data_IF_011274229816
#
_entry.id   IF_011274229816
#
_cell.length_a   1.000
_cell.length_b   1.000
_cell.length_c   1.000
_cell.angle_alpha   90.00
_cell.angle_beta   90.00
_cell.angle_gamma   90.00
#
_symmetry.space_group_name_H-M   'P 1'
#
loop_
_entity.id
_entity.type
_entity.pdbx_description
1 polymer ?
#
# COMPACT_ATOMS: atom_id res chain seq x y z
N UNK A 1 -72.88 52.74 -44.17
CA UNK A 1 -72.23 51.26 -45.14
C UNK A 1 -70.68 51.10 -44.37
N UNK A 2 -70.81 49.74 -43.54
CA UNK A 2 -69.78 50.02 -42.55
C UNK A 2 -68.77 48.66 -43.17
N UNK A 3 -67.44 49.35 -43.44
CA UNK A 3 -66.32 48.20 -44.58
C UNK A 3 -66.27 47.13 -43.60
N UNK A 4 -66.46 46.22 -43.50
CA UNK A 4 -65.13 44.60 -42.89
C UNK A 4 -64.27 44.65 -43.24
N UNK A 5 -63.20 45.08 -42.58
CA UNK A 5 -61.70 45.08 -42.63
C UNK A 5 -61.41 42.98 -42.23
N UNK A 6 -61.19 42.82 -43.52
CA UNK A 6 -60.67 40.86 -43.72
C UNK A 6 -59.15 41.01 -42.95
N UNK A 7 -59.09 40.46 -41.77
CA UNK A 7 -58.05 40.55 -40.93
C UNK A 7 -57.48 38.74 -41.50
N UNK A 8 -56.88 38.96 -43.50
CA UNK A 8 -56.58 37.32 -43.13
C UNK A 8 -55.02 37.62 -43.85
N UNK A 9 -54.34 38.26 -43.19
CA UNK A 9 -52.39 37.73 -43.05
C UNK A 9 -51.77 37.57 -41.60
N UNK A 10 -51.92 36.99 -40.87
CA UNK A 10 -50.87 36.65 -39.53
C UNK A 10 -49.87 35.80 -40.63
N UNK A 11 -49.01 36.30 -40.68
CA UNK A 11 -47.63 35.41 -40.90
C UNK A 11 -46.86 35.24 -39.66
N UNK A 12 -47.19 33.88 -39.70
CA UNK A 12 -46.24 33.15 -38.74
C UNK A 12 -45.04 33.73 -38.63
N UNK A 13 -44.50 34.62 -37.83
CA UNK A 13 -43.29 35.04 -37.54
C UNK A 13 -42.69 33.53 -36.49
N UNK A 14 -42.21 32.45 -37.34
CA UNK A 14 -41.27 31.00 -36.95
C UNK A 14 -40.46 31.76 -35.73
N UNK A 15 -39.98 31.67 -34.48
CA UNK A 15 -39.28 32.07 -34.40
C UNK A 15 -37.94 31.06 -34.42
N UNK A 16 -36.60 31.84 -35.32
CA UNK A 16 -35.52 31.27 -36.10
C UNK A 16 -35.05 30.29 -35.13
N UNK A 17 -35.23 29.01 -34.61
CA UNK A 17 -34.46 27.96 -33.98
C UNK A 17 -32.70 28.23 -34.48
N UNK A 18 -32.37 29.01 -33.91
CA UNK A 18 -30.68 28.90 -33.74
C UNK A 18 -30.32 27.48 -33.24
N UNK A 19 -30.30 26.03 -34.03
CA UNK A 19 -29.30 25.36 -33.70
C UNK A 19 -28.07 25.25 -33.75
N UNK A 20 -27.37 25.89 -33.05
CA UNK A 20 -26.54 26.11 -33.06
C UNK A 20 -25.49 24.92 -31.35
N UNK A 21 -25.69 24.05 -31.63
CA UNK A 21 -25.41 22.61 -30.91
C UNK A 21 -24.18 23.24 -30.03
N UNK A 22 -24.10 23.35 -28.69
CA UNK A 22 -23.45 24.04 -27.89
C UNK A 22 -21.96 22.89 -28.42
N UNK A 23 -20.74 23.34 -29.11
CA UNK A 23 -19.53 23.09 -29.31
C UNK A 23 -19.11 22.36 -28.44
N UNK A 24 -18.77 21.06 -28.47
CA UNK A 24 -18.19 19.80 -27.39
C UNK A 24 -17.28 20.44 -27.11
N UNK A 25 -16.90 20.19 -25.75
CA UNK A 25 -15.43 20.81 -25.06
C UNK A 25 -14.38 19.78 -25.93
N UNK A 26 -13.62 20.09 -26.67
CA UNK A 26 -12.07 19.77 -27.04
C UNK A 26 -11.95 18.50 -26.06
N UNK A 27 -11.97 17.22 -26.36
CA UNK A 27 -11.77 15.74 -25.73
C UNK A 27 -10.14 16.41 -25.48
N UNK A 28 -10.10 16.36 -24.24
CA UNK A 28 -8.74 17.00 -23.92
C UNK A 28 -7.96 15.26 -23.89
N UNK A 29 -6.80 15.15 -24.82
CA UNK A 29 -6.22 14.32 -25.20
C UNK A 29 -5.18 13.73 -23.56
N UNK A 30 -5.49 12.29 -23.48
CA UNK A 30 -4.59 12.18 -21.80
C UNK A 30 -3.16 12.26 -21.99
N UNK A 31 -3.00 13.10 -21.65
CA UNK A 31 -1.30 13.84 -20.96
C UNK A 31 -0.68 12.38 -20.92
N UNK A 32 0.47 12.02 -21.21
CA UNK A 32 1.42 10.88 -21.05
C UNK A 32 1.55 10.95 -19.53
N UNK A 33 1.74 10.24 -18.45
CA UNK A 33 2.15 9.34 -17.54
C UNK A 33 4.02 10.07 -17.10
N UNK A 34 4.05 11.10 -16.93
CA UNK A 34 6.01 11.41 -16.61
C UNK A 34 6.11 11.03 -15.32
N UNK A 35 7.10 10.54 -15.03
CA UNK A 35 7.45 10.30 -13.50
C UNK A 35 8.52 11.52 -12.59
N UNK A 36 8.21 11.91 -11.27
CA UNK A 36 8.59 13.48 -11.18
C UNK A 36 10.74 12.54 -10.86
N UNK A 37 11.22 13.46 -11.13
CA UNK A 37 12.81 13.53 -11.23
C UNK A 37 13.14 12.58 -9.59
N UNK A 38 12.45 13.50 -8.79
CA UNK A 38 12.51 12.85 -7.10
C UNK A 38 11.92 11.46 -6.74
N UNK A 39 11.68 11.29 -7.54
CA UNK A 39 10.83 9.91 -7.19
C UNK A 39 11.66 8.96 -7.86
N UNK A 40 12.51 9.13 -9.38
CA UNK A 40 13.29 8.26 -9.70
C UNK A 40 14.55 8.18 -9.19
N UNK A 41 14.95 9.55 -8.38
CA UNK A 41 15.95 9.46 -7.73
C UNK A 41 15.96 8.46 -6.33
N UNK A 42 14.64 8.53 -5.93
CA UNK A 42 14.74 7.69 -4.35
C UNK A 42 14.90 6.24 -4.65
N UNK A 43 13.81 5.86 -5.95
CA UNK A 43 14.13 4.64 -6.35
C UNK A 43 15.40 4.06 -6.19
N UNK A 44 16.42 5.10 -6.98
CA UNK A 44 17.75 4.66 -7.45
C UNK A 44 18.51 4.65 -6.45
N UNK A 45 18.43 5.06 -5.29
CA UNK A 45 19.17 5.10 -3.94
C UNK A 45 18.59 4.06 -3.09
N UNK A 46 17.13 3.90 -3.26
CA UNK A 46 16.93 2.44 -2.70
C UNK A 46 17.00 0.86 -2.89
N UNK A 47 17.49 1.09 -4.55
CA UNK A 47 18.26 0.18 -5.17
C UNK A 47 19.49 -0.38 -4.95
N UNK A 48 20.32 0.91 -4.49
CA UNK A 48 21.65 1.19 -4.58
C UNK A 48 22.01 0.48 -3.04
N UNK A 49 20.83 0.73 -2.12
CA UNK A 49 21.12 0.57 -0.23
C UNK A 49 20.53 -0.93 -0.15
N UNK A 50 19.63 -1.08 -0.50
CA UNK A 50 18.47 -2.47 -0.29
C UNK A 50 19.10 -3.74 -1.63
N UNK A 51 19.85 -3.74 -2.34
CA UNK A 51 19.84 -4.67 -3.61
C UNK A 51 21.16 -5.01 -3.54
N UNK A 52 21.60 -6.04 -3.78
CA UNK A 52 23.37 -6.42 -4.12
C UNK A 52 22.92 -7.58 -4.65
N UNK A 53 23.37 -7.82 -6.24
CA UNK A 53 23.74 -8.68 -7.00
C UNK A 53 22.15 -9.35 -7.83
N UNK A 54 21.27 -8.23 -7.68
CA UNK A 54 19.91 -8.82 -7.89
C UNK A 54 19.13 -9.35 -7.27
N UNK A 55 19.75 -9.53 -5.96
CA UNK A 55 19.12 -10.18 -4.73
C UNK A 55 18.51 -8.75 -3.83
N UNK A 56 17.34 -9.02 -3.15
CA UNK A 56 16.96 -8.14 -2.27
C UNK A 56 17.40 -8.18 -0.64
N UNK A 57 18.08 -7.63 0.09
CA UNK A 57 18.55 -7.63 1.03
C UNK A 57 17.26 -7.13 2.41
N UNK A 58 16.44 -8.24 2.27
CA UNK A 58 15.87 -8.12 3.65
C UNK A 58 16.37 -7.81 5.09
N UNK A 59 17.56 -8.05 5.41
CA UNK A 59 18.36 -8.45 6.44
C UNK A 59 18.18 -6.57 7.42
N UNK A 60 18.50 -5.71 5.78
CA UNK A 60 18.39 -4.10 6.67
C UNK A 60 17.28 -3.46 6.11
N UNK A 61 15.94 -3.87 5.38
CA UNK A 61 14.95 -4.16 5.76
C UNK A 61 14.36 -3.88 6.73
N UNK A 62 14.72 -4.93 7.77
CA UNK A 62 13.84 -5.49 8.70
C UNK A 62 14.91 -4.25 9.69
N UNK A 63 16.35 -3.65 9.87
CA UNK A 63 16.67 -3.00 10.72
C UNK A 63 15.92 -1.22 10.52
N UNK A 64 14.92 -0.90 9.10
CA UNK A 64 14.44 0.45 9.40
C UNK A 64 13.42 -0.19 10.16
N UNK A 65 13.61 1.68 10.75
CA UNK A 65 13.07 2.10 12.52
C UNK A 65 11.19 1.96 12.05
N UNK A 66 10.72 1.59 13.16
CA UNK A 66 9.27 1.60 12.89
C UNK A 66 8.58 2.94 12.77
N UNK A 67 9.19 4.12 13.48
CA UNK A 67 8.79 5.03 12.64
C UNK A 67 8.53 5.72 11.40
N UNK A 68 9.58 4.94 10.54
CA UNK A 68 9.83 5.18 9.38
C UNK A 68 8.69 4.30 8.39
N UNK A 69 7.99 3.48 8.99
CA UNK A 69 7.45 2.24 8.20
C UNK A 69 6.02 3.10 7.85
N UNK A 70 5.33 3.03 7.03
CA UNK A 70 3.90 2.80 6.08
C UNK A 70 2.78 3.08 6.96
N UNK A 71 2.75 2.19 8.10
CA UNK A 71 1.71 2.62 9.53
C UNK A 71 2.13 3.78 9.98
N UNK A 72 3.02 4.35 10.46
CA UNK A 72 3.86 5.42 11.02
C UNK A 72 3.97 6.63 10.21
N UNK A 73 3.86 6.38 9.08
CA UNK A 73 3.91 7.89 8.05
C UNK A 73 2.54 8.03 7.31
N UNK A 74 1.65 7.28 8.00
CA UNK A 74 -0.28 7.33 7.71
C UNK A 74 -0.75 7.90 9.09
N UNK A 75 0.12 7.50 10.46
CA UNK A 75 -0.27 8.50 11.51
C UNK A 75 -0.19 10.00 11.58
N UNK A 76 1.27 10.10 10.74
CA UNK A 76 1.77 11.16 10.92
C UNK A 76 2.06 12.24 9.71
N UNK A 77 1.45 11.82 8.47
CA UNK A 77 1.43 12.52 7.50
C UNK A 77 0.00 12.36 6.86
N UNK A 78 -0.41 11.57 7.79
CA UNK A 78 -2.11 10.92 7.06
C UNK A 78 -2.71 10.38 5.84
N UNK A 79 -3.61 9.63 6.14
CA UNK A 79 -3.34 8.56 5.56
C UNK A 79 -4.04 9.01 3.65
N UNK A 80 -4.88 10.36 3.57
CA UNK A 80 -4.90 10.68 2.22
C UNK A 80 -3.65 10.82 1.95
N UNK A 81 -2.53 11.70 2.02
CA UNK A 81 -1.17 12.02 1.59
C UNK A 81 -0.35 10.48 1.42
N UNK A 82 -0.59 9.67 2.09
CA UNK A 82 0.50 8.48 2.06
C UNK A 82 -0.88 7.23 0.75
N UNK A 83 -2.11 7.61 0.75
CA UNK A 83 -2.74 7.16 -0.54
C UNK A 83 -2.03 7.44 -1.75
N UNK A 84 -2.17 8.79 -2.05
CA UNK A 84 -1.63 9.93 -2.98
C UNK A 84 -0.25 8.94 -3.49
N UNK A 85 0.79 9.28 -2.51
CA UNK A 85 2.33 8.96 -2.47
C UNK A 85 2.09 7.43 -3.32
N UNK A 86 1.54 6.29 -2.41
CA UNK A 86 1.47 5.49 -2.90
C UNK A 86 0.96 4.86 -4.20
N UNK A 87 0.00 5.61 -4.43
CA UNK A 87 -0.62 5.42 -5.72
C UNK A 87 0.20 6.21 -7.15
N UNK A 88 0.88 6.99 -6.79
CA UNK A 88 1.86 7.55 -7.80
C UNK A 88 2.67 6.85 -8.12
N UNK A 89 3.30 5.56 -6.83
CA UNK A 89 4.10 4.86 -7.07
C UNK A 89 3.56 3.39 -8.27
N UNK A 90 2.31 2.95 -7.88
CA UNK A 90 1.72 2.40 -8.24
C UNK A 90 1.45 2.50 -9.87
N UNK A 91 0.98 4.06 -10.35
CA UNK A 91 0.90 4.58 -11.40
C UNK A 91 2.23 4.29 -12.21
N UNK A 92 3.32 4.69 -11.52
CA UNK A 92 4.37 4.63 -12.06
C UNK A 92 5.16 3.51 -12.52
N UNK A 93 4.80 2.31 -11.83
CA UNK A 93 5.20 1.25 -11.60
C UNK A 93 4.03 0.63 -13.28
N UNK A 94 2.76 0.65 -13.29
CA UNK A 94 1.95 0.31 -14.17
C UNK A 94 2.49 0.80 -15.78
N UNK A 95 2.51 2.16 -15.55
CA UNK A 95 3.09 2.50 -16.75
C UNK A 95 4.42 2.33 -17.26
N UNK A 96 5.05 2.12 -16.37
CA UNK A 96 6.47 1.38 -17.21
C UNK A 96 6.72 0.07 -17.57
N UNK A 97 5.61 -0.98 -17.40
CA UNK A 97 5.02 -2.12 -17.81
C UNK A 97 5.19 -2.21 -19.67
N UNK A 98 5.96 -2.88 -20.31
CA UNK A 98 5.58 -2.67 -22.04
C UNK A 98 4.36 -3.73 -22.22
N UNK A 99 3.21 -3.22 -21.63
CA UNK A 99 2.22 -4.13 -22.17
C UNK A 99 0.69 -3.39 -22.49
N UNK A 100 0.02 -3.77 -23.25
CA UNK A 100 -0.79 -3.01 -23.88
C UNK A 100 -1.76 -2.35 -23.12
N UNK A 101 -2.52 -1.13 -23.29
CA UNK A 101 -3.28 -0.02 -22.15
C UNK A 101 -4.46 -1.06 -21.74
N UNK A 102 -5.01 -1.94 -22.59
CA UNK A 102 -6.38 -2.69 -22.17
C UNK A 102 -5.81 -3.93 -21.22
N UNK A 103 -4.65 -4.17 -21.07
CA UNK A 103 -4.34 -4.70 -20.13
C UNK A 103 -3.67 -4.31 -19.06
N UNK A 104 -3.54 -2.77 -18.39
CA UNK A 104 -3.06 -2.28 -17.59
C UNK A 104 -4.27 -2.01 -16.34
N UNK A 105 -3.92 -2.17 -14.80
CA UNK A 105 -5.04 -1.09 -14.86
C UNK A 105 -5.96 0.18 -14.96
N UNK A 106 -6.96 -0.12 -14.61
CA UNK A 106 -7.56 1.76 -14.55
C UNK A 106 -7.30 2.29 -13.10
N UNK A 107 -7.27 3.44 -13.73
CA UNK A 107 -7.12 4.64 -12.02
C UNK A 107 -7.85 4.08 -11.26
N UNK A 108 -9.07 4.10 -11.06
CA UNK A 108 -9.75 3.38 -10.61
C UNK A 108 -9.49 2.11 -9.13
N UNK A 109 -8.94 1.10 -9.90
CA UNK A 109 -8.35 0.00 -9.76
C UNK A 109 -6.81 0.04 -9.19
N UNK A 110 -6.04 0.85 -9.69
CA UNK A 110 -4.85 1.31 -8.60
C UNK A 110 -5.20 2.47 -7.61
N UNK A 111 -6.12 2.67 -7.39
CA UNK A 111 -6.29 3.22 -6.24
C UNK A 111 -6.97 2.04 -5.52
N UNK A 112 -7.40 0.99 -5.79
CA UNK A 112 -8.04 0.22 -4.78
C UNK A 112 -6.88 -1.18 -4.44
N UNK A 113 -5.99 -1.00 -5.43
CA UNK A 113 -4.60 -1.51 -5.14
C UNK A 113 -4.07 -0.78 -3.77
N UNK A 114 -4.15 0.24 -4.00
CA UNK A 114 -2.83 1.36 -2.95
C UNK A 114 -3.70 1.17 -1.52
N UNK A 115 -5.58 1.07 -1.62
CA UNK A 115 -5.62 0.72 -0.72
C UNK A 115 -5.63 -0.53 -0.24
N UNK A 116 -5.68 -1.67 -0.59
CA UNK A 116 -5.23 -3.00 -0.28
C UNK A 116 -3.84 -2.95 0.16
N UNK A 117 -2.81 -2.00 -0.31
CA UNK A 117 -1.46 -2.04 -0.19
C UNK A 117 -0.83 -1.45 1.32
N UNK A 118 -1.45 -0.63 1.20
CA UNK A 118 -2.04 0.23 2.76
C UNK A 118 -2.31 -0.92 3.69
N UNK A 119 -3.52 -1.79 3.83
CA UNK A 119 -3.73 -2.86 4.87
C UNK A 119 -2.71 -3.54 4.65
N UNK A 120 -2.01 -4.01 3.61
CA UNK A 120 -1.16 -4.79 3.69
C UNK A 120 0.22 -4.33 4.92
N UNK A 121 0.39 -2.96 4.52
CA UNK A 121 1.45 -2.35 5.08
C UNK A 121 1.26 -2.39 6.61
N UNK A 122 0.20 -2.39 7.11
CA UNK A 122 -0.19 -2.34 8.65
C UNK A 122 -0.50 -3.64 8.95
N UNK A 123 -0.58 -4.66 8.75
CA UNK A 123 -0.19 -6.08 8.60
C UNK A 123 0.72 -6.81 9.00
N UNK A 124 2.14 -6.65 7.70
CA UNK A 124 3.41 -6.44 7.73
C UNK A 124 4.57 -5.55 8.18
N UNK A 125 3.95 -4.63 9.19
CA UNK A 125 4.66 -3.19 9.31
C UNK A 125 5.68 -3.14 8.07
N UNK A 126 5.11 -2.60 6.59
CA UNK A 126 5.86 -2.34 5.54
C UNK A 126 6.32 -1.12 5.39
N UNK A 127 7.64 -1.02 5.09
CA UNK A 127 8.36 0.60 4.78
C UNK A 127 7.84 0.94 3.02
N UNK A 128 8.63 1.98 2.86
CA UNK A 128 8.05 2.79 1.35
C UNK A 128 9.67 2.02 0.50
N UNK A 129 10.60 1.53 1.42
CA UNK A 129 11.24 1.06 0.24
C UNK A 129 10.66 -0.77 -0.17
N UNK A 130 10.08 -1.02 0.99
CA UNK A 130 9.55 -2.68 0.48
C UNK A 130 9.00 -2.40 -0.93
N UNK A 131 8.07 -1.59 -0.72
CA UNK A 131 6.84 -1.43 -2.07
C UNK A 131 7.87 -1.01 -2.97
N UNK A 132 8.63 -0.33 -3.01
CA UNK A 132 10.12 0.34 -4.19
C UNK A 132 10.51 -0.81 -5.18
N UNK A 133 11.05 -1.52 -3.89
CA UNK A 133 11.92 -2.89 -3.93
C UNK A 133 10.87 -4.16 -4.98
N UNK A 134 9.99 -4.46 -4.23
CA UNK A 134 8.13 -4.80 -5.31
C UNK A 134 8.81 -4.85 -6.72
N UNK A 135 8.47 -3.49 -7.04
CA UNK A 135 8.14 -2.95 -8.05
C UNK A 135 9.63 -3.19 -9.10
N UNK A 136 10.69 -3.24 -8.34
CA UNK A 136 12.00 -3.27 -8.81
C UNK A 136 11.65 -4.44 -9.63
N UNK A 137 12.11 -5.28 -8.43
CA UNK A 137 11.98 -6.99 -9.07
C UNK A 137 11.03 -7.28 -9.86
N UNK A 138 9.50 -7.19 -9.85
CA UNK A 138 8.31 -7.23 -10.69
C UNK A 138 8.65 -6.91 -11.76
N UNK A 139 9.39 -5.70 -12.33
CA UNK A 139 10.19 -5.46 -13.44
C UNK A 139 10.97 -6.08 -14.18
N UNK A 140 11.75 -6.64 -13.33
CA UNK A 140 13.00 -7.49 -13.82
C UNK A 140 12.60 -8.92 -14.03
N UNK A 141 11.10 -9.11 -13.76
CA UNK A 141 10.06 -11.11 -14.00
C UNK A 141 10.82 -11.68 -12.77
N UNK A 142 11.24 -10.59 -11.79
CA UNK A 142 11.43 -11.93 -10.53
C UNK A 142 10.28 -13.27 -9.92
N UNK A 143 8.97 -12.43 -10.13
CA UNK A 143 7.53 -13.31 -10.08
C UNK A 143 7.38 -13.75 -11.49
N UNK A 144 7.88 -13.95 -12.56
CA UNK A 144 7.21 -14.43 -13.74
C UNK A 144 7.19 -13.24 -14.95
N UNK A 145 6.49 -13.54 -16.04
CA UNK A 145 6.33 -12.76 -16.82
C UNK A 145 4.75 -12.21 -16.47
N UNK A 146 4.82 -10.85 -16.62
CA UNK A 146 3.35 -10.14 -16.11
C UNK A 146 3.07 -10.12 -18.09
N UNK A 147 1.88 -11.08 -18.11
CA UNK A 147 1.22 -10.64 -19.71
C UNK A 147 0.10 -9.58 -19.08
N UNK A 148 -0.59 -9.41 -17.74
CA UNK A 148 -1.71 -8.75 -18.19
C UNK A 148 -1.94 -8.07 -16.67
N UNK A 149 -2.14 -7.48 -16.12
CA UNK A 149 -2.79 -6.73 -14.53
C UNK A 149 -3.83 -5.52 -15.14
N UNK A 150 -4.87 -6.50 -15.42
CA UNK A 150 -6.00 -5.85 -16.19
C UNK A 150 -6.93 -6.09 -14.58
N UNK A 151 -6.74 -7.21 -13.98
CA UNK A 151 -7.56 -7.24 -12.77
C UNK A 151 -6.11 -7.16 -11.54
N UNK A 152 -7.54 -6.28 -10.41
CA UNK A 152 -6.72 -6.23 -9.39
C UNK A 152 -5.89 -7.30 -8.81
N UNK A 153 -6.46 -8.66 -8.86
CA UNK A 153 -6.04 -9.92 -7.85
C UNK A 153 -4.64 -10.20 -8.60
N UNK A 154 -4.42 -9.64 -9.92
CA UNK A 154 -3.11 -10.52 -10.42
C UNK A 154 -1.67 -9.52 -9.58
N UNK A 155 -2.22 -8.31 -9.93
CA UNK A 155 -1.14 -7.48 -8.89
C UNK A 155 -1.10 -8.28 -7.71
N UNK A 156 -2.05 -8.31 -6.74
CA UNK A 156 -1.92 -8.53 -5.36
C UNK A 156 -1.39 -9.94 -5.34
N UNK A 157 -1.92 -10.60 -6.53
CA UNK A 157 -1.07 -12.44 -6.33
C UNK A 157 0.71 -11.85 -6.35
N UNK A 158 0.73 -10.92 -7.28
CA UNK A 158 2.56 -10.88 -6.98
C UNK A 158 3.29 -10.07 -5.84
N UNK A 159 2.29 -9.31 -5.57
CA UNK A 159 2.95 -8.75 -4.47
C UNK A 159 2.71 -9.66 -2.66
N UNK A 160 1.61 -10.43 -3.08
CA UNK A 160 2.02 -11.60 -1.70
C UNK A 160 3.38 -12.92 -1.64
N UNK A 161 3.40 -12.92 -3.48
CA UNK A 161 4.77 -13.50 -3.35
C UNK A 161 5.99 -12.77 -2.75
N UNK A 162 5.98 -11.35 -2.90
CA UNK A 162 6.83 -10.94 -2.16
C UNK A 162 6.81 -10.64 -0.67
N UNK A 163 5.68 -10.37 -0.12
CA UNK A 163 5.58 -10.89 0.91
C UNK A 163 5.78 -12.07 1.80
N UNK A 164 5.19 -13.10 0.98
CA UNK A 164 6.02 -14.18 1.52
C UNK A 164 7.54 -14.65 1.36
N UNK A 165 8.45 -14.04 0.67
CA UNK A 165 10.02 -14.19 0.36
C UNK A 165 10.41 -13.24 1.27
N UNK A 166 9.35 -12.09 1.73
CA UNK A 166 10.00 -11.56 2.55
C UNK A 166 9.95 -11.86 4.55
N UNK A 167 8.86 -12.52 4.55
CA UNK A 167 8.52 -13.20 5.90
C UNK A 167 9.46 -14.55 5.91
N UNK A 168 9.60 -15.10 4.96
CA UNK A 168 10.50 -16.22 4.95
C UNK A 168 11.93 -15.73 5.16
N UNK A 169 12.38 -14.72 4.87
CA UNK A 169 13.64 -14.14 5.31
C UNK A 169 14.05 -13.57 6.81
N UNK A 170 12.91 -12.93 7.02
CA UNK A 170 13.11 -12.64 8.45
C UNK A 170 13.15 -14.07 9.40
N UNK A 171 12.24 -15.06 8.79
CA UNK A 171 11.95 -15.97 10.00
C UNK A 171 13.72 -16.81 9.83
N UNK A 172 14.12 -16.80 8.75
CA UNK A 172 15.43 -17.40 8.56
C UNK A 172 16.51 -16.63 9.70
N UNK A 173 16.73 -15.25 9.50
CA UNK A 173 17.20 -14.23 10.07
C UNK A 173 16.68 -14.44 11.63
N UNK A 174 16.12 -14.51 12.15
CA UNK A 174 15.73 -14.51 13.27
C UNK A 174 16.28 -15.98 14.18
N UNK A 175 15.75 -16.57 13.48
CA UNK A 175 16.42 -18.40 13.72
C UNK A 175 18.18 -18.09 13.65
N UNK A 176 18.84 -17.63 13.20
CA UNK A 176 19.79 -17.28 13.12
C UNK A 176 20.61 -16.54 14.01
N UNK A 177 19.82 -15.51 14.50
CA UNK A 177 20.34 -14.21 15.71
C UNK A 177 19.68 -15.41 16.73
N UNK A 178 19.09 -16.12 16.80
CA UNK A 178 18.36 -16.65 18.38
C UNK A 178 19.20 -18.22 17.99
N UNK A 179 20.15 -18.57 16.98
CA UNK A 179 20.93 -19.91 17.21
C UNK A 179 22.58 -19.17 18.16
N UNK A 180 22.57 -18.32 16.98
CA UNK A 180 23.81 -17.43 17.33
C UNK A 180 23.78 -16.87 19.00
N UNK A 181 22.22 -16.60 19.49
CA UNK A 181 22.57 -16.20 21.31
C UNK A 181 22.56 -17.22 22.01
N UNK A 182 21.84 -18.13 21.30
CA UNK A 182 21.75 -19.46 22.46
C UNK A 182 23.65 -20.23 22.39
N UNK A 183 24.07 -20.19 21.20
CA UNK A 183 25.64 -20.43 21.63
C UNK A 183 26.59 -20.10 22.65
N UNK A 184 26.25 -18.23 22.38
CA UNK A 184 26.72 -17.77 23.55
C UNK A 184 26.26 -17.62 25.03
N UNK A 185 25.00 -17.72 25.05
CA UNK A 185 24.73 -17.81 26.09
C UNK A 185 24.15 -19.05 26.82
N UNK A 186 24.45 -20.25 26.40
CA UNK A 186 24.40 -21.34 26.11
C UNK A 186 25.66 -22.31 27.40
N UNK A 187 26.70 -21.76 27.19
CA UNK A 187 27.72 -22.37 28.14
C UNK A 187 27.41 -21.98 29.48
N UNK A 188 26.45 -20.68 29.84
CA UNK A 188 25.93 -20.36 31.43
C UNK A 188 24.92 -21.73 31.41
N UNK A 189 25.23 -22.75 33.22
CA UNK A 189 24.22 -23.74 33.13
C UNK A 189 23.17 -22.70 33.84
N UNK A 190 21.80 -23.22 32.83
CA UNK A 190 20.60 -22.58 33.43
C UNK A 190 20.58 -23.02 35.16
N UNK A 191 20.65 -22.27 35.83
CA UNK A 191 20.70 -22.25 37.53
C UNK A 191 19.61 -21.81 37.66
N UNK A 192 18.70 -22.35 37.16
CA UNK A 192 17.53 -22.07 37.79
C UNK A 192 17.20 -21.49 39.07
N UNK A 193 16.81 -20.32 39.47
CA UNK A 193 16.56 -20.02 41.07
C UNK A 193 15.51 -20.96 41.36
N UNK A 194 15.25 -21.32 42.40
CA UNK A 194 14.30 -22.09 43.16
C UNK A 194 12.95 -22.08 42.88
N UNK A 195 11.93 -22.15 42.12
CA UNK A 195 10.85 -21.94 42.07
C UNK A 195 10.10 -20.88 42.84
N UNK A 196 10.15 -19.67 42.99
CA UNK A 196 9.73 -19.13 43.79
C UNK A 196 8.39 -19.04 44.17
N UNK A 197 7.57 -19.60 45.07
CA UNK A 197 6.43 -19.72 45.53
C UNK A 197 5.44 -18.88 45.20
N UNK A 198 4.15 -18.33 44.63
CA UNK A 198 3.59 -18.21 44.61
C UNK A 198 3.09 -16.89 45.59
N UNK A 199 3.03 -17.35 46.70
CA UNK A 199 2.84 -16.73 48.06
C UNK A 199 4.13 -15.72 48.56
N UNK A 200 5.23 -16.07 48.28
CA UNK A 200 5.95 -15.09 48.31
C UNK A 200 6.29 -14.10 46.77
N UNK A 201 5.58 -13.92 45.61
CA UNK A 201 5.19 -13.11 44.95
C UNK A 201 4.53 -11.98 44.98
N UNK A 202 3.59 -12.21 45.95
CA UNK A 202 2.51 -10.95 45.98
C UNK A 202 2.67 -10.65 47.79
N UNK A 203 4.12 -10.26 48.21
CA UNK A 203 3.85 -9.13 49.83
C UNK A 203 2.98 -8.56 49.52
N UNK A 204 1.41 -8.59 50.47
CA UNK A 204 0.21 -7.91 50.72
C UNK A 204 -1.04 -8.47 50.06
N UNK A 205 -1.15 -9.07 49.30
CA UNK A 205 -2.06 -9.80 48.45
C UNK A 205 -2.95 -10.42 49.87
N UNK A 206 -4.05 -9.73 49.94
CA UNK A 206 -5.60 -10.08 50.98
C UNK A 206 -5.76 -11.15 50.39
N UNK A 207 -5.87 -12.68 51.27
CA UNK A 207 -6.12 -14.01 50.53
C UNK A 207 -7.64 -13.92 51.03
N UNK A 208 -8.64 -12.97 49.78
CA UNK A 208 -9.99 -13.19 50.39
C UNK A 208 -10.37 -14.51 50.31
N UNK A 209 -10.86 -14.81 51.67
CA UNK A 209 -11.36 -16.58 51.91
C UNK A 209 -13.09 -16.34 51.17
N UNK A 210 -12.86 -16.85 50.31
CA UNK A 210 -14.33 -17.24 49.59
C UNK A 210 -15.49 -17.99 50.32
N UNK A 211 -14.91 -18.55 51.41
CA UNK A 211 -16.01 -19.12 52.48
C UNK A 211 -16.42 -18.67 53.46
N UNK A 212 -15.91 -17.24 53.95
CA UNK A 212 -16.47 -16.33 54.48
C UNK A 212 -17.42 -15.22 54.34
N UNK A 213 -18.97 -15.51 54.43
CA UNK A 213 -19.66 -15.10 53.90
C UNK A 213 -19.67 -13.62 54.90
N UNK A 214 -19.16 -12.22 54.04
CA UNK A 214 -19.29 -11.64 54.68
C UNK A 214 -20.78 -10.68 55.02
N UNK A 215 -21.11 -11.17 56.01
CA UNK A 215 -22.55 -10.17 56.43
C UNK A 215 -22.41 -8.95 56.66
N UNK A 216 -23.09 -7.90 55.75
CA UNK A 216 -23.41 -6.14 55.66
C UNK A 216 -23.14 -5.93 57.16
#
# INVERSE_FOLDING_TARGET
MTQQMSFRNMVAVQPVKNTEAPKSKPKRQPKPYVNTLEYDLITSLVQQQYTREGEIRFDLLEGIALEDRIPALMADFGVKRMHHMLQMMVKAFCFSLPITRAKKLTDTKMSAVTCDLMVAAQEDSLALEDVILFFHAARQGKYGPIKSLAYHYQFMSLFEQYRKARRQALQQLHGQKEAELKVVLGNEERIAPQPTPIGNLLPGATIIDITKRMSG
#
